data_IF_016689543356
#
_entry.id   IF_016689543356
#
_cell.length_a   1.000
_cell.length_b   1.000
_cell.length_c   1.000
_cell.angle_alpha   90.00
_cell.angle_beta   90.00
_cell.angle_gamma   90.00
#
_symmetry.space_group_name_H-M   'P 1'
#
loop_
_entity.id
_entity.type
_entity.pdbx_description
1 polymer ?
#
# COMPACT_ATOMS: atom_id res chain seq x y z
N UNK A 1 -0.39 16.57 5.09
CA UNK A 1 -1.28 17.32 3.46
C UNK A 1 -1.72 18.62 4.62
N UNK A 2 -1.79 19.55 3.53
CA UNK A 2 -2.86 20.53 4.06
C UNK A 2 -3.69 21.02 2.92
N UNK A 3 -4.54 21.73 3.15
CA UNK A 3 -5.90 21.97 2.24
C UNK A 3 -5.12 24.01 1.69
N UNK A 4 -5.70 24.91 0.69
CA UNK A 4 -5.50 25.59 0.65
C UNK A 4 -5.54 26.73 1.40
N UNK A 5 -6.41 26.56 2.61
CA UNK A 5 -6.74 27.29 3.89
C UNK A 5 -5.84 26.97 4.94
N UNK A 6 -4.79 25.98 4.88
CA UNK A 6 -3.83 25.60 5.78
C UNK A 6 -4.17 24.57 6.70
N UNK A 7 -5.06 23.75 6.52
CA UNK A 7 -6.00 23.15 7.15
C UNK A 7 -5.13 21.29 7.34
N UNK A 8 -5.07 20.76 8.00
CA UNK A 8 -4.94 19.36 7.88
C UNK A 8 -6.14 18.59 7.39
N UNK A 9 -5.11 18.06 6.29
CA UNK A 9 -6.29 16.97 5.36
C UNK A 9 -5.89 15.54 5.64
N UNK A 10 -5.31 14.82 6.72
CA UNK A 10 -4.75 14.23 7.03
C UNK A 10 -2.95 13.51 7.21
N UNK A 11 -2.75 12.51 7.31
CA UNK A 11 -1.41 12.44 7.92
C UNK A 11 -0.89 12.12 6.36
N UNK A 12 0.74 11.73 6.52
CA UNK A 12 1.49 11.57 5.82
C UNK A 12 3.01 10.60 6.38
N UNK A 13 3.31 10.13 5.99
CA UNK A 13 4.59 9.21 6.69
C UNK A 13 5.35 8.69 5.39
N UNK A 14 6.41 9.22 5.87
CA UNK A 14 7.92 7.75 4.90
C UNK A 14 9.03 7.48 5.83
N UNK A 15 9.19 6.54 5.69
CA UNK A 15 10.40 5.87 6.25
C UNK A 15 11.51 5.09 5.45
N UNK A 16 12.52 5.52 5.57
CA UNK A 16 13.97 4.33 4.45
C UNK A 16 14.24 4.10 5.64
N UNK A 17 14.84 2.52 5.52
CA UNK A 17 15.75 1.89 6.40
C UNK A 17 16.64 1.06 5.30
N UNK A 18 17.88 0.64 5.86
CA UNK A 18 19.00 -0.23 4.68
C UNK A 18 18.36 -1.65 5.01
N UNK A 19 18.45 -1.87 3.73
CA UNK A 19 17.62 -3.86 3.58
C UNK A 19 18.51 -4.28 2.94
N UNK A 20 18.33 -5.74 2.58
CA UNK A 20 18.95 -7.05 1.79
C UNK A 20 17.65 -7.57 1.20
N UNK A 21 17.69 -7.45 0.02
CA UNK A 21 15.99 -7.97 -1.08
C UNK A 21 16.97 -9.19 -2.36
N UNK A 22 16.36 -10.26 -1.46
CA UNK A 22 16.81 -11.78 -2.44
C UNK A 22 15.82 -11.60 -3.44
N UNK A 23 16.67 -12.06 -4.90
CA UNK A 23 15.88 -11.72 -6.46
C UNK A 23 15.79 -13.21 -6.59
N UNK A 24 14.61 -13.83 -7.62
CA UNK A 24 14.27 -15.13 -7.66
C UNK A 24 15.54 -15.89 -8.83
N UNK A 25 16.31 -16.34 -7.84
CA UNK A 25 17.92 -17.07 -8.14
C UNK A 25 18.72 -16.67 -6.93
N UNK A 26 18.61 -16.56 -5.66
CA UNK A 26 19.23 -16.53 -4.45
C UNK A 26 20.13 -15.50 -4.30
N UNK A 27 19.96 -14.39 -5.41
CA UNK A 27 21.02 -13.32 -5.37
C UNK A 27 20.78 -12.29 -4.33
N UNK A 28 21.76 -11.52 -3.57
CA UNK A 28 21.12 -10.75 -2.61
C UNK A 28 21.82 -9.19 -3.49
N UNK A 29 21.19 -8.48 -2.81
CA UNK A 29 21.62 -6.82 -3.16
C UNK A 29 21.36 -6.22 -2.21
N UNK A 30 22.33 -5.51 -1.59
CA UNK A 30 21.68 -4.70 -0.52
C UNK A 30 21.15 -3.14 -1.20
N UNK A 31 20.25 -3.01 -0.27
CA UNK A 31 18.66 -1.61 -0.54
C UNK A 31 18.24 -1.30 0.26
N UNK A 32 17.19 -0.33 0.23
CA UNK A 32 16.60 0.41 0.75
C UNK A 32 15.22 -0.39 1.30
N UNK A 33 14.62 -0.60 2.16
CA UNK A 33 12.90 -0.48 2.39
C UNK A 33 12.46 0.67 2.61
N UNK A 34 11.97 1.11 1.75
CA UNK A 34 11.05 2.57 1.46
C UNK A 34 9.74 2.08 2.37
N UNK A 35 9.18 2.64 3.13
CA UNK A 35 7.49 2.49 3.42
C UNK A 35 7.09 3.93 3.25
N UNK A 36 5.92 4.49 2.52
CA UNK A 36 5.44 5.33 2.48
C UNK A 36 3.40 5.37 2.95
N UNK A 37 2.95 5.84 3.85
CA UNK A 37 1.68 5.91 3.85
C UNK A 37 1.25 7.13 3.83
N UNK A 38 -0.35 7.26 3.24
CA UNK A 38 -0.79 8.69 3.23
C UNK A 38 -2.03 7.95 3.61
N UNK A 39 -3.24 9.05 4.60
CA UNK A 39 -4.15 8.49 5.10
C UNK A 39 -5.49 9.83 5.33
N UNK A 40 -6.35 10.58 4.71
CA UNK A 40 -7.06 11.16 4.45
C UNK A 40 -8.14 11.47 4.07
N UNK A 41 -8.74 12.47 4.23
CA UNK A 41 -10.24 12.41 3.75
C UNK A 41 -10.32 13.38 2.96
N UNK A 42 -11.29 13.24 1.22
CA UNK A 42 -11.16 13.99 -0.08
C UNK A 42 -13.06 14.16 0.04
N UNK A 43 -13.55 16.01 0.59
CA UNK A 43 -15.12 15.86 0.23
C UNK A 43 -15.60 14.65 1.68
N UNK A 44 -14.91 14.94 2.47
CA UNK A 44 -15.40 13.36 3.36
C UNK A 44 -15.65 12.16 3.26
N UNK A 45 -14.80 11.62 2.42
CA UNK A 45 -14.87 10.38 1.64
C UNK A 45 -13.26 10.73 2.10
N UNK A 46 -13.16 9.10 3.12
CA UNK A 46 -12.22 8.34 3.52
C UNK A 46 -11.12 7.39 2.36
N UNK A 47 -10.13 8.10 2.60
CA UNK A 47 -8.61 7.75 1.69
C UNK A 47 -7.25 6.98 1.82
N UNK A 48 -6.86 6.14 1.31
CA UNK A 48 -5.81 5.79 1.90
C UNK A 48 -4.07 5.10 0.67
N UNK A 49 -3.44 6.03 0.68
CA UNK A 49 -2.53 5.33 0.30
C UNK A 49 -1.46 4.37 0.70
N UNK A 50 -0.60 3.31 0.45
CA UNK A 50 -0.09 2.81 1.00
C UNK A 50 1.21 2.04 0.22
N UNK A 51 2.68 2.47 0.06
CA UNK A 51 3.34 1.95 -0.75
C UNK A 51 4.44 1.20 0.38
N UNK A 52 5.08 -0.35 -0.18
CA UNK A 52 6.10 -0.85 0.25
C UNK A 52 7.20 -1.35 -0.34
N UNK A 53 8.30 -0.84 -0.72
CA UNK A 53 9.35 -1.11 -1.95
C UNK A 53 11.12 -1.02 -1.16
N UNK A 54 11.23 -2.48 -1.81
CA UNK A 54 12.24 -2.61 -1.83
C UNK A 54 13.34 -1.44 -3.19
N UNK A 55 13.88 -0.52 -3.10
CA UNK A 55 15.29 0.47 -3.94
C UNK A 55 16.39 0.41 -3.98
N UNK A 56 17.04 -0.12 -5.24
CA UNK A 56 18.52 -0.57 -4.92
C UNK A 56 19.70 0.77 -5.08
N UNK A 57 20.69 0.79 -4.50
CA UNK A 57 21.70 2.08 -4.17
C UNK A 57 21.47 2.86 -5.25
N UNK A 58 21.09 2.60 -6.83
CA UNK A 58 20.99 3.19 -7.87
C UNK A 58 19.55 3.98 -8.10
N UNK A 59 18.81 3.89 -7.15
CA UNK A 59 16.91 4.50 -6.93
C UNK A 59 16.51 3.78 -8.39
N UNK A 60 16.63 2.41 -8.43
CA UNK A 60 15.56 1.50 -9.25
C UNK A 60 14.84 0.79 -8.17
N UNK A 61 13.25 0.71 -8.34
CA UNK A 61 12.48 -0.37 -7.84
C UNK A 61 13.16 -1.85 -7.97
N UNK A 62 13.32 -2.47 -7.18
CA UNK A 62 13.52 -3.84 -6.93
C UNK A 62 11.86 -5.15 -6.90
N UNK A 63 10.95 -4.78 -6.14
CA UNK A 63 10.02 -4.77 -5.39
C UNK A 63 9.24 -3.58 -4.92
N UNK A 64 8.10 -3.63 -5.52
CA UNK A 64 7.22 -2.84 -4.78
C UNK A 64 5.88 -2.91 -4.28
N UNK A 65 4.73 -3.34 -3.33
CA UNK A 65 3.72 -2.93 -2.97
C UNK A 65 3.24 -1.61 -2.77
N UNK A 66 2.13 -1.60 -3.57
CA UNK A 66 1.03 -0.91 -3.61
C UNK A 66 -0.32 -0.86 -2.80
N UNK A 67 -0.97 -0.64 -1.93
CA UNK A 67 -2.23 -0.53 -1.50
C UNK A 67 -2.93 0.64 -1.72
N UNK A 68 -4.15 1.17 -2.29
CA UNK A 68 -4.75 2.34 -2.08
C UNK A 68 -6.04 1.54 -1.83
N UNK A 69 -7.13 2.72 -1.29
CA UNK A 69 -8.60 2.79 -1.16
C UNK A 69 -9.50 4.01 -1.28
N UNK A 70 -10.32 3.72 -1.65
CA UNK A 70 -11.62 4.96 -1.58
C UNK A 70 -12.92 4.19 -0.92
N UNK A 71 -13.56 4.91 0.16
CA UNK A 71 -14.38 4.36 0.78
C UNK A 71 -15.58 5.40 0.15
N UNK A 72 -15.61 5.48 -0.80
CA UNK A 72 -17.18 6.09 -1.46
C UNK A 72 -18.28 5.08 -1.20
N UNK A 73 -19.29 5.79 -0.63
CA UNK A 73 -20.41 5.28 -0.10
C UNK A 73 -20.88 4.09 -1.41
N UNK A 74 -21.21 5.00 -2.65
CA UNK A 74 -22.05 4.40 -3.36
C UNK A 74 -21.31 3.37 -4.34
N UNK A 75 -19.99 3.74 -4.28
CA UNK A 75 -18.73 2.75 -4.79
C UNK A 75 -17.16 2.79 -4.53
N UNK A 76 -17.10 1.67 -3.14
CA UNK A 76 -15.82 1.65 -2.78
C UNK A 76 -14.62 1.31 -3.73
N UNK A 77 -13.78 1.52 -3.87
CA UNK A 77 -12.46 1.12 -4.81
C UNK A 77 -11.38 0.58 -3.79
N UNK A 78 -10.95 -0.79 -4.03
CA UNK A 78 -9.82 -1.41 -3.56
C UNK A 78 -8.86 -1.42 -5.01
N UNK A 79 -7.80 -0.93 -4.60
CA UNK A 79 -6.78 -1.22 -5.69
C UNK A 79 -5.05 -1.99 -4.62
N UNK A 80 -5.06 -2.80 -5.51
CA UNK A 80 -3.16 -3.59 -5.21
C UNK A 80 -2.18 -3.56 -6.39
N UNK A 81 -1.56 -2.66 -6.30
CA UNK A 81 -0.20 -2.98 -7.39
C UNK A 81 0.54 -3.59 -7.00
N UNK A 82 1.29 -4.38 -7.88
CA UNK A 82 2.68 -4.88 -7.42
C UNK A 82 3.71 -4.55 -8.70
N UNK A 83 4.61 -4.16 -7.95
CA UNK A 83 5.97 -4.15 -9.10
C UNK A 83 6.88 -5.28 -8.77
N UNK A 84 7.77 -6.09 -10.08
CA UNK A 84 8.64 -6.45 -9.79
C UNK A 84 9.64 -6.27 -10.81
N UNK A 85 10.97 -6.19 -9.97
CA UNK A 85 11.90 -5.97 -11.37
C UNK A 85 12.34 -7.91 -11.72
N UNK A 86 12.04 -7.87 -13.03
CA UNK A 86 13.14 -9.34 -13.14
C UNK A 86 13.21 -9.63 -14.43
N UNK A 87 14.69 -9.96 -14.64
CA UNK A 87 15.95 -10.17 -16.15
C UNK A 87 15.84 -9.03 -16.62
N UNK A 88 15.71 -7.83 -15.70
CA UNK A 88 16.07 -6.22 -15.98
C UNK A 88 14.67 -5.53 -16.96
N UNK A 89 13.98 -6.34 -16.54
CA UNK A 89 12.29 -6.08 -17.08
C UNK A 89 11.21 -5.68 -15.86
N UNK A 90 10.22 -4.31 -15.75
CA UNK A 90 9.22 -4.60 -14.65
C UNK A 90 7.94 -5.48 -14.70
N UNK A 91 8.02 -6.54 -13.90
CA UNK A 91 6.36 -7.29 -14.13
C UNK A 91 5.18 -6.56 -13.22
N UNK A 92 4.19 -6.09 -13.37
CA UNK A 92 3.35 -5.13 -13.43
C UNK A 92 1.56 -6.21 -12.66
N UNK A 93 1.32 -6.26 -11.64
CA UNK A 93 0.19 -7.00 -11.19
C UNK A 93 -0.33 -6.25 -10.40
N UNK A 94 -1.76 -5.87 -11.18
CA UNK A 94 -2.82 -4.92 -10.40
C UNK A 94 -3.85 -6.02 -10.78
N UNK A 95 -4.42 -5.55 -9.12
CA UNK A 95 -6.08 -6.12 -8.68
C UNK A 95 -6.86 -4.66 -8.20
N UNK A 96 -8.20 -4.77 -9.13
CA UNK A 96 -8.85 -3.33 -8.53
C UNK A 96 -10.14 -4.71 -7.91
N UNK A 97 -10.64 -3.88 -7.15
CA UNK A 97 -12.02 -4.08 -6.39
C UNK A 97 -12.73 -3.18 -6.79
N UNK A 98 -13.97 -3.11 -7.33
CA UNK A 98 -14.80 -2.06 -7.34
C UNK A 98 -16.46 -2.70 -7.38
N UNK A 99 -17.08 -1.55 -6.50
CA UNK A 99 -18.88 -2.28 -6.33
C UNK A 99 -19.71 -1.47 -5.54
N UNK A 100 -20.82 -1.88 -6.14
CA UNK A 100 -21.52 -1.12 -4.75
C UNK A 100 -21.81 -2.33 -3.17
N UNK A 101 -21.80 -1.46 -1.91
CA UNK A 101 -21.83 -2.23 -0.73
C UNK A 101 -23.64 -2.40 -0.89
N UNK A 102 -23.90 -3.83 -1.59
CA UNK A 102 -25.35 -4.20 -1.45
C UNK A 102 -25.28 -4.57 0.35
N UNK A 103 -25.91 -3.73 1.34
CA UNK A 103 -25.79 -4.60 2.56
C UNK A 103 -24.61 -4.24 3.39
N UNK A 104 -24.23 -3.19 4.22
CA UNK A 104 -23.75 -2.85 5.16
C UNK A 104 -24.43 -3.17 6.40
N UNK A 105 -24.90 -4.20 7.27
CA UNK A 105 -25.36 -4.33 8.34
C UNK A 105 -25.18 -3.28 9.44
N UNK A 106 -25.34 -1.98 10.43
CA UNK A 106 -24.87 -2.61 11.45
C UNK A 106 -25.65 -3.49 12.54
N UNK A 107 -24.40 -4.69 12.77
CA UNK A 107 -24.82 -5.00 14.41
C UNK A 107 -23.70 -6.24 14.62
N UNK A 108 -23.27 -5.98 15.56
CA UNK A 108 -22.13 -6.92 16.41
C UNK A 108 -21.78 -7.98 15.61
N UNK A 109 -20.76 -8.10 15.02
CA UNK A 109 -19.75 -9.31 14.97
C UNK A 109 -18.43 -8.84 14.73
N UNK A 110 -17.10 -9.10 15.26
CA UNK A 110 -15.68 -8.78 14.89
C UNK A 110 -15.57 -8.08 13.91
N UNK A 111 -14.98 -7.12 13.23
CA UNK A 111 -14.58 -6.38 12.29
C UNK A 111 -14.15 -7.73 11.47
N UNK A 112 -14.24 -7.69 9.77
CA UNK A 112 -13.89 -8.52 8.83
C UNK A 112 -12.67 -8.15 8.81
N UNK A 113 -11.49 -9.11 9.30
CA UNK A 113 -10.15 -9.53 9.65
C UNK A 113 -10.12 -9.79 8.06
N UNK A 114 -9.72 -8.53 7.18
CA UNK A 114 -9.61 -8.36 5.67
C UNK A 114 -8.19 -9.28 5.94
N UNK A 115 -8.39 -10.43 5.62
CA UNK A 115 -7.46 -11.39 5.27
C UNK A 115 -6.09 -11.22 5.66
N UNK A 116 -5.45 -11.45 6.95
CA UNK A 116 -4.39 -11.64 7.12
C UNK A 116 -3.78 -12.95 5.97
N UNK A 117 -3.30 -12.68 4.99
CA UNK A 117 -3.11 -13.89 3.79
C UNK A 117 -1.37 -13.89 4.13
N UNK A 118 -1.14 -15.01 5.38
CA UNK A 118 0.36 -15.28 5.70
C UNK A 118 1.37 -15.16 4.43
N UNK A 119 1.45 -14.56 3.10
CA UNK A 119 2.22 -14.73 1.90
C UNK A 119 2.64 -13.40 1.76
N UNK A 120 2.35 -12.19 2.76
CA UNK A 120 2.34 -10.67 2.37
C UNK A 120 3.49 -10.38 3.81
N UNK A 121 4.14 -10.59 4.06
CA UNK A 121 4.87 -10.66 5.77
C UNK A 121 5.34 -9.00 5.79
N UNK A 122 4.64 -8.75 6.57
CA UNK A 122 5.30 -7.38 7.24
C UNK A 122 5.62 -7.29 8.79
N UNK A 123 6.31 -7.29 9.48
CA UNK A 123 6.49 -7.05 11.04
C UNK A 123 5.73 -6.37 11.23
N UNK A 124 5.17 -6.84 12.97
CA UNK A 124 4.47 -5.58 13.63
C UNK A 124 5.78 -4.94 14.38
N UNK A 125 5.82 -3.88 13.81
CA UNK A 125 6.84 -2.82 15.02
C UNK A 125 5.73 -2.54 16.34
N UNK A 126 6.91 -3.62 17.29
CA UNK A 126 6.08 -3.56 18.76
C UNK A 126 6.86 -1.93 19.45
#
# INVERSE_FOLDING_TARGET
MVSEHGQPLGQFSVSVQPACYEEPGGQEEDCYLVCATSQGTVSDVPCSSSITAYISKRLETLEQHQHEYVKFRAHPLDRKTHVAKRGGRLLVKKVIVEGEVRGWRPRGSAPPTSVWDSRWGFPMLQ
#
